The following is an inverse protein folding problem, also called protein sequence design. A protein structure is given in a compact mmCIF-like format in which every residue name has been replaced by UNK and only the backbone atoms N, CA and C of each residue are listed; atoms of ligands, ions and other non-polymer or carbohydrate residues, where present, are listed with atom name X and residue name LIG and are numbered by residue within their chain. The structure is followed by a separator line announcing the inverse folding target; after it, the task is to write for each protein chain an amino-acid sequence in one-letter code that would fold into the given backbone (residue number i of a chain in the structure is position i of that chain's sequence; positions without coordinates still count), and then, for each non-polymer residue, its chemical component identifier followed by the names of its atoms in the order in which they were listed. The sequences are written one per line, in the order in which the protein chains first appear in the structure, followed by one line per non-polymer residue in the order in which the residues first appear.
data_IF_300058797198
#
_entry.id   IF_300058797198
#
_cell.length_a   1.000
_cell.length_b   1.000
_cell.length_c   1.000
_cell.angle_alpha   90.00
_cell.angle_beta   90.00
_cell.angle_gamma   90.00
#
_symmetry.space_group_name_H-M   'P 1'
#
loop_
_entity.id
_entity.type
_entity.pdbx_description
1 polymer ?
#
# COMPACT_ATOMS: atom_id res chain seq x y z
N UNK A 1 6.44 -17.89 -28.25
CA UNK A 1 6.59 -16.78 -28.31
C UNK A 1 5.91 -16.45 -27.23
N UNK A 2 6.34 -16.25 -25.85
CA UNK A 2 5.60 -15.32 -24.55
C UNK A 2 5.35 -14.10 -24.66
N UNK A 3 4.11 -13.58 -25.14
CA UNK A 3 4.34 -11.82 -24.47
C UNK A 3 4.65 -11.49 -23.39
N UNK A 4 5.73 -10.55 -23.11
CA UNK A 4 6.44 -10.20 -21.61
C UNK A 4 5.30 -9.65 -21.38
N UNK A 5 4.70 -9.26 -19.98
CA UNK A 5 3.49 -8.87 -19.35
C UNK A 5 3.98 -7.10 -19.18
N UNK A 6 3.13 -6.80 -20.09
CA UNK A 6 2.97 -5.38 -20.40
C UNK A 6 2.36 -4.81 -19.15
N UNK A 7 3.23 -3.69 -18.60
CA UNK A 7 2.56 -3.09 -17.12
C UNK A 7 2.47 -1.65 -17.39
N UNK A 8 1.09 -1.55 -16.69
CA UNK A 8 0.99 0.69 -17.02
C UNK A 8 1.52 1.13 -16.41
N UNK A 9 2.27 1.79 -17.68
CA UNK A 9 2.52 2.99 -17.80
C UNK A 9 2.04 4.35 -17.15
N UNK A 10 1.57 3.88 -15.95
CA UNK A 10 1.32 5.51 -14.82
C UNK A 10 2.47 5.71 -14.56
N UNK A 11 2.51 6.92 -14.87
CA UNK A 11 3.65 7.79 -14.57
C UNK A 11 3.19 8.25 -12.82
N UNK A 12 3.43 7.59 -12.00
CA UNK A 12 3.06 7.66 -10.65
C UNK A 12 4.49 9.01 -10.09
N UNK A 13 3.70 9.72 -9.63
CA UNK A 13 4.88 11.21 -9.60
C UNK A 13 5.53 10.64 -8.13
N UNK A 14 6.50 10.81 -7.93
CA UNK A 14 7.92 10.52 -6.95
C UNK A 14 7.08 10.77 -5.56
N UNK A 15 6.82 10.13 -4.83
CA UNK A 15 6.91 9.78 -3.60
C UNK A 15 8.14 10.48 -2.74
N UNK A 16 8.11 11.47 -2.16
CA UNK A 16 9.19 11.59 -1.29
C UNK A 16 9.18 10.93 0.15
N UNK A 17 9.98 9.87 -0.04
CA UNK A 17 10.19 8.89 1.33
C UNK A 17 11.68 9.75 1.33
N UNK A 18 11.55 10.32 3.03
CA UNK A 18 12.92 10.13 3.23
C UNK A 18 14.21 9.56 3.61
N UNK A 19 15.03 9.00 3.54
CA UNK A 19 15.92 7.65 3.61
C UNK A 19 16.19 7.53 5.33
N UNK A 20 15.98 6.30 5.28
CA UNK A 20 15.81 5.96 6.52
C UNK A 20 16.15 4.41 6.93
N UNK A 21 16.25 3.93 8.05
CA UNK A 21 16.53 2.36 8.67
C UNK A 21 15.29 1.77 8.74
N UNK A 22 14.49 2.42 9.33
CA UNK A 22 12.83 1.98 9.97
C UNK A 22 11.64 3.12 9.38
N UNK A 23 11.12 2.56 8.56
CA UNK A 23 9.72 3.20 8.54
C UNK A 23 8.42 2.58 9.01
N UNK A 24 7.62 3.61 9.38
CA UNK A 24 6.25 3.16 10.12
C UNK A 24 5.38 3.23 8.60
N UNK A 25 4.83 2.07 8.31
CA UNK A 25 3.14 2.08 7.72
C UNK A 25 2.30 2.47 8.32
N UNK A 26 0.89 2.81 7.78
CA UNK A 26 -0.57 2.91 8.14
C UNK A 26 -1.24 2.73 6.76
N UNK A 27 -1.99 1.61 6.88
CA UNK A 27 -2.66 0.90 5.62
C UNK A 27 -4.47 1.05 6.56
N UNK A 28 -5.31 1.45 5.96
CA UNK A 28 -7.00 1.80 6.22
C UNK A 28 -7.14 1.10 4.90
N UNK A 29 -8.37 -0.15 4.74
CA UNK A 29 -9.19 -0.11 3.80
C UNK A 29 -10.25 0.39 3.65
N UNK A 30 -10.90 0.99 2.56
CA UNK A 30 -11.67 1.85 2.60
C UNK A 30 -12.98 1.49 1.46
N UNK A 31 -12.15 0.34 0.75
CA UNK A 31 -13.38 -0.37 -0.54
C UNK A 31 -14.86 -0.71 0.43
N UNK A 32 -15.84 0.25 -0.29
CA UNK A 32 -16.91 -0.48 0.07
C UNK A 32 -17.34 -1.36 -0.15
N UNK A 33 -16.97 -2.25 -1.54
CA UNK A 33 -17.80 -3.29 -2.65
C UNK A 33 -17.23 -4.10 -2.13
N UNK A 34 -16.04 -4.34 -2.12
CA UNK A 34 -14.96 -5.97 -1.71
C UNK A 34 -14.07 -5.74 -0.50
N UNK A 35 -14.31 -5.19 0.54
CA UNK A 35 -13.22 -5.03 1.73
C UNK A 35 -12.80 -6.30 2.13
N UNK A 36 -12.80 -7.80 2.46
CA UNK A 36 -12.27 -8.81 2.37
C UNK A 36 -11.29 -8.52 1.08
N UNK A 37 -11.67 -8.80 0.00
CA UNK A 37 -11.08 -9.39 -0.99
C UNK A 37 -9.69 -8.12 -1.02
N UNK A 38 -10.01 -6.40 -0.58
CA UNK A 38 -8.72 -5.68 -0.76
C UNK A 38 -7.89 -6.45 0.36
N UNK A 39 -8.33 -6.07 1.79
CA UNK A 39 -7.68 -6.71 2.39
C UNK A 39 -6.64 -7.76 2.33
N UNK A 40 -7.20 -8.77 1.19
CA UNK A 40 -6.45 -10.07 1.18
C UNK A 40 -5.35 -9.70 0.02
N UNK A 41 -5.58 -8.68 -0.48
CA UNK A 41 -4.40 -8.51 -1.61
C UNK A 41 -3.11 -6.90 -0.90
N UNK A 42 -4.19 -6.33 -0.35
CA UNK A 42 -2.86 -5.58 0.74
C UNK A 42 -2.41 -6.50 1.73
N UNK A 43 -2.67 -7.82 2.09
CA UNK A 43 -2.17 -8.43 3.78
C UNK A 43 -0.79 -9.12 2.66
N UNK A 44 -1.10 -9.42 1.20
CA UNK A 44 0.12 -10.20 0.47
C UNK A 44 1.64 -9.20 1.21
N UNK A 45 1.11 -8.04 0.32
CA UNK A 45 1.68 -6.58 0.54
C UNK A 45 2.68 -6.28 1.48
N UNK A 46 2.03 -6.49 3.18
CA UNK A 46 2.56 -6.32 4.07
C UNK A 46 3.46 -7.44 4.20
N UNK A 47 3.40 -8.77 4.25
CA UNK A 47 3.80 -9.87 4.08
C UNK A 47 5.74 -9.76 3.42
N UNK A 48 5.05 -9.20 2.53
CA UNK A 48 6.56 -9.06 1.34
C UNK A 48 7.40 -8.34 1.88
N UNK A 49 6.87 -6.77 2.41
CA UNK A 49 7.40 -5.62 2.97
C UNK A 49 8.08 -5.85 4.34
N UNK A 50 7.15 -6.48 5.24
CA UNK A 50 7.57 -6.92 6.87
C UNK A 50 7.67 -8.04 7.38
N UNK A 51 7.38 -9.00 7.10
CA UNK A 51 7.24 -10.50 6.71
C UNK A 51 6.06 -10.95 7.54
N UNK A 52 5.74 -12.09 7.54
CA UNK A 52 4.36 -12.61 8.66
C UNK A 52 4.02 -11.88 9.81
N UNK A 53 4.99 -11.88 10.86
CA UNK A 53 4.69 -11.34 12.32
C UNK A 53 3.85 -9.48 12.13
N UNK A 54 3.91 -8.91 10.47
CA UNK A 54 3.14 -7.69 10.19
C UNK A 54 2.04 -7.48 10.06
N UNK A 55 1.53 -8.70 9.39
CA UNK A 55 -0.35 -9.16 9.72
C UNK A 55 -0.94 -9.02 10.79
N UNK A 56 -0.06 -9.47 11.99
CA UNK A 56 -0.89 -9.70 13.33
C UNK A 56 -1.92 -8.78 13.69
N UNK A 57 -2.92 -8.74 13.67
CA UNK A 57 -4.38 -7.67 13.92
C UNK A 57 -4.85 -7.52 12.58
N UNK A 58 -4.47 -7.70 11.24
CA UNK A 58 -5.14 -7.20 9.96
C UNK A 58 -6.07 -8.22 9.72
N UNK A 59 -6.86 -8.48 10.42
CA UNK A 59 -8.22 -9.06 10.66
C UNK A 59 -9.51 -8.31 9.57
N UNK A 60 -10.29 -9.32 9.01
CA UNK A 60 -11.74 -8.84 8.44
C UNK A 60 -12.71 -8.19 9.20
N UNK A 61 -12.25 -8.37 10.36
CA UNK A 61 -13.12 -7.54 11.77
C UNK A 61 -12.76 -6.48 12.06
N UNK A 62 -11.20 -6.50 12.32
CA UNK A 62 -10.88 -4.84 12.42
C UNK A 62 -11.15 -4.14 10.82
N UNK A 63 -10.89 -4.29 9.55
CA UNK A 63 -11.21 -3.85 8.72
C UNK A 63 -12.16 -3.19 8.60
N UNK A 64 -13.20 -4.21 8.60
CA UNK A 64 -14.83 -3.76 8.99
C UNK A 64 -15.06 -2.44 9.84
N UNK A 65 -14.16 -2.67 11.09
CA UNK A 65 -14.69 -1.66 12.11
C UNK A 65 -13.51 0.03 11.74
N UNK A 66 -13.11 -0.01 10.53
CA UNK A 66 -12.38 1.04 10.31
C UNK A 66 -10.89 1.03 10.67
N UNK A 67 -10.77 -0.19 11.23
CA UNK A 67 -8.73 0.02 11.99
C UNK A 67 -7.68 0.53 11.07
N UNK A 68 -7.07 1.43 11.69
CA UNK A 68 -5.85 1.38 10.24
C UNK A 68 -4.48 0.39 10.74
N UNK A 69 -3.81 -0.44 10.43
CA UNK A 69 -3.21 -1.39 10.34
C UNK A 69 -1.56 -0.70 10.19
N UNK A 70 -0.94 -1.18 11.29
CA UNK A 70 0.44 -0.51 11.44
C UNK A 70 1.31 -1.34 11.53
N UNK A 71 2.43 -0.97 10.69
CA UNK A 71 3.23 -1.79 10.95
C UNK A 71 4.41 -1.34 10.33
N UNK A 72 6.25 -1.89 10.70
CA UNK A 72 7.20 -1.03 10.38
C UNK A 72 7.87 -2.32 9.38
N UNK A 73 8.87 -1.43 8.84
CA UNK A 73 9.18 -1.78 7.50
C UNK A 73 11.26 -1.46 8.02
N UNK A 74 12.17 -2.57 7.75
CA UNK A 74 13.31 -2.25 7.95
C UNK A 74 14.55 -1.27 6.71
N UNK A 75 13.64 -0.96 5.62
CA UNK A 75 14.36 -0.52 4.78
C UNK A 75 13.61 0.71 3.63
N UNK A 76 14.21 1.81 3.34
CA UNK A 76 13.09 2.25 2.17
C UNK A 76 13.02 1.74 0.77
N UNK A 77 13.90 0.63 0.71
CA UNK A 77 13.64 0.00 -0.60
C UNK A 77 12.45 -0.98 -0.32
N UNK A 78 11.84 -1.52 0.74
CA UNK A 78 10.86 -2.09 1.06
C UNK A 78 9.80 -1.42 0.77
N UNK A 79 9.78 0.03 1.66
CA UNK A 79 8.56 0.76 1.53
C UNK A 79 8.28 1.30 0.21
N UNK A 80 9.24 1.68 -1.11
CA UNK A 80 8.79 2.01 -2.03
C UNK A 80 8.45 1.14 -3.17
N UNK A 81 9.01 -0.27 -2.89
CA UNK A 81 8.36 -1.81 -3.00
C UNK A 81 6.70 -1.49 -2.65
N UNK A 82 6.60 -1.70 -1.63
CA UNK A 82 5.44 -1.40 -1.07
C UNK A 82 4.37 -0.58 -1.75
N UNK A 83 4.68 0.67 -1.85
CA UNK A 83 3.95 1.34 -2.52
C UNK A 83 3.75 1.66 -3.85
N UNK A 84 4.82 0.93 -4.53
CA UNK A 84 4.68 0.57 -6.31
C UNK A 84 3.25 -0.40 -6.12
N UNK A 85 3.50 -1.30 -5.52
CA UNK A 85 2.69 -2.82 -5.74
C UNK A 85 1.22 -2.41 -5.04
N UNK A 86 0.99 -1.39 -3.80
CA UNK A 86 -0.52 -1.01 -3.75
C UNK A 86 -0.99 0.46 -4.46
N UNK A 87 -0.38 0.89 -5.23
CA UNK A 87 -0.52 2.54 -6.15
C UNK A 87 -1.61 2.21 -6.80
N UNK A 88 -2.31 1.05 -7.83
CA UNK A 88 -3.74 0.76 -8.33
C UNK A 88 -4.71 0.56 -6.97
N UNK A 89 -4.78 0.15 -5.61
CA UNK A 89 -5.12 0.35 -4.73
C UNK A 89 -5.49 1.79 -4.18
N UNK A 90 -4.60 2.64 -3.75
CA UNK A 90 -4.44 3.92 -3.09
C UNK A 90 -4.84 4.54 -4.46
N UNK A 91 -4.49 4.46 -5.79
CA UNK A 91 -5.21 5.71 -7.16
C UNK A 91 -6.61 5.50 -7.02
N UNK A 92 -7.61 4.20 -6.75
CA UNK A 92 -8.85 3.89 -6.67
C UNK A 92 -9.33 4.19 -5.15
N UNK A 93 -8.85 4.60 -4.67
CA UNK A 93 -9.15 5.35 -3.20
C UNK A 93 -9.93 3.79 -2.29
N UNK A 94 -9.20 2.69 -2.86
CA UNK A 94 -10.03 1.50 -2.06
C UNK A 94 -8.74 1.17 -0.75
N UNK A 95 -8.02 1.78 -1.06
CA UNK A 95 -6.94 1.77 0.17
C UNK A 95 -6.61 3.28 0.96
N UNK A 96 -6.13 3.65 1.97
CA UNK A 96 -5.25 4.81 2.05
C UNK A 96 -4.02 4.37 2.79
N UNK A 97 -3.24 4.47 2.56
CA UNK A 97 -1.50 4.47 3.10
C UNK A 97 -0.37 5.56 3.63
N UNK A 98 -0.18 5.76 4.69
CA UNK A 98 0.71 6.53 4.96
C UNK A 98 1.64 5.82 5.34
N UNK A 99 2.98 6.62 4.98
CA UNK A 99 4.78 6.56 5.89
C UNK A 99 5.18 7.43 6.24
N UNK A 100 5.79 6.98 7.61
CA UNK A 100 6.44 8.20 8.90
C UNK A 100 4.93 9.11 9.21
N UNK A 101 3.88 8.75 9.32
CA UNK A 101 2.42 9.87 9.38
C UNK A 101 2.09 10.73 8.39
N UNK A 102 3.16 10.76 7.09
CA UNK A 102 2.47 11.15 5.86
C UNK A 102 1.74 10.33 4.82
N UNK A 103 0.48 10.99 4.52
CA UNK A 103 -0.39 10.04 3.66
C UNK A 103 0.42 10.25 2.36
N UNK A 104 -0.09 8.92 1.77
CA UNK A 104 0.75 8.65 0.08
C UNK A 104 -1.01 9.21 -0.07
N UNK A 105 -0.84 10.07 -1.19
CA UNK A 105 -1.67 10.66 -2.27
C UNK A 105 -1.32 10.14 -3.66
N UNK A 106 -2.07 9.90 -4.39
CA UNK A 106 -1.92 9.19 -6.00
C UNK A 106 -1.92 10.77 -6.33
N UNK A 107 -0.96 11.39 -6.66
CA UNK A 107 -1.19 12.67 -7.65
C UNK A 107 -0.88 12.14 -8.98
N UNK A 108 -2.81 12.51 -9.55
CA UNK A 108 -3.01 12.38 -10.76
C UNK A 108 -2.65 13.84 -11.60
N UNK A 109 -2.09 13.20 -12.42
CA UNK A 109 -1.40 14.46 -13.53
C UNK A 109 -2.72 14.62 -14.57
N UNK A 110 -3.51 15.84 -14.04
CA UNK A 110 -4.72 15.75 -14.99
C UNK A 110 -3.68 16.12 -16.33
N UNK A 111 -4.13 15.24 -17.32
CA UNK A 111 -3.65 15.50 -19.01
C UNK A 111 -5.23 16.79 -19.14
N UNK A 112 -4.53 18.08 -18.87
CA UNK A 112 -5.45 19.30 -19.85
C UNK A 112 -5.63 18.20 -21.00
#
# INVERSE_FOLDING_TARGET
MGKVLTFPQKMIAPLTVRNGAKHRISVEVRDAVRPRRTRWAVQFEVQEAAGFAAVNGFTDAAVAAGYRHRFDVGSTRAVRRFVAETSDLVATGRIAVWIDGVRVQPQVKRQA
#
